data_IF_805644332369
#
_entry.id   IF_805644332369
#
_cell.length_a   1.000
_cell.length_b   1.000
_cell.length_c   1.000
_cell.angle_alpha   90.00
_cell.angle_beta   90.00
_cell.angle_gamma   90.00
#
_symmetry.space_group_name_H-M   'P 1'
#
loop_
_entity.id
_entity.type
_entity.pdbx_description
1 polymer ?
#
# COMPACT_ATOMS: atom_id res chain seq x y z
N UNK A 1 -12.99 -25.97 -0.17
CA UNK A 1 -12.44 -24.49 0.07
C UNK A 1 -11.67 -24.44 1.20
N UNK A 2 -10.63 -23.78 1.35
CA UNK A 2 -9.73 -23.99 2.18
C UNK A 2 -10.74 -22.87 3.12
N UNK A 3 -9.81 -22.85 4.22
CA UNK A 3 -11.29 -21.77 5.19
C UNK A 3 -10.24 -20.17 4.87
N UNK A 4 -10.90 -19.10 5.13
CA UNK A 4 -10.35 -17.78 5.05
C UNK A 4 -10.09 -18.03 6.57
N UNK A 5 -8.97 -17.60 6.80
CA UNK A 5 -8.02 -16.82 8.52
C UNK A 5 -8.52 -15.52 8.81
N UNK A 6 -9.10 -15.50 9.86
CA UNK A 6 -9.23 -13.77 10.62
C UNK A 6 -8.07 -13.63 11.73
N UNK A 7 -7.61 -13.00 11.93
CA UNK A 7 -6.37 -12.52 12.76
C UNK A 7 -6.89 -11.36 13.73
N UNK A 8 -7.20 -10.88 14.25
CA UNK A 8 -7.06 -9.27 15.26
C UNK A 8 -7.48 -9.58 16.79
N UNK A 9 -7.03 -8.97 17.44
CA UNK A 9 -7.07 -9.09 19.26
C UNK A 9 -9.00 -8.80 19.64
N UNK A 10 -9.40 -7.99 18.39
CA UNK A 10 -10.78 -7.05 19.29
C UNK A 10 -11.87 -8.37 18.45
N UNK A 11 -12.70 -8.82 19.42
CA UNK A 11 -13.81 -10.00 19.38
C UNK A 11 -14.87 -9.77 18.43
N UNK A 12 -15.01 -8.14 18.57
CA UNK A 12 -16.18 -7.29 17.44
C UNK A 12 -15.78 -7.74 16.22
N UNK A 13 -14.63 -7.25 15.92
CA UNK A 13 -14.05 -7.04 14.75
C UNK A 13 -13.94 -8.67 13.97
N UNK A 14 -13.51 -9.95 15.10
CA UNK A 14 -13.64 -11.17 14.20
C UNK A 14 -15.12 -11.54 14.34
N UNK A 15 -16.19 -11.11 15.13
CA UNK A 15 -17.38 -12.18 15.12
C UNK A 15 -17.95 -10.97 13.84
N UNK A 16 -17.78 -10.09 13.65
CA UNK A 16 -19.04 -9.14 12.59
C UNK A 16 -17.79 -10.21 11.03
N UNK A 17 -16.76 -10.11 10.93
CA UNK A 17 -16.20 -11.11 9.59
C UNK A 17 -16.77 -12.28 9.79
N UNK A 18 -16.53 -13.21 10.37
CA UNK A 18 -17.52 -14.28 11.04
C UNK A 18 -18.89 -14.68 10.47
N UNK A 19 -19.55 -13.48 10.88
CA UNK A 19 -20.87 -13.58 10.49
C UNK A 19 -21.21 -13.28 9.21
N UNK A 20 -20.49 -11.99 8.35
CA UNK A 20 -20.18 -11.50 6.78
C UNK A 20 -20.21 -13.43 5.98
N UNK A 21 -18.83 -13.80 6.52
CA UNK A 21 -18.67 -14.98 6.05
C UNK A 21 -19.12 -16.46 6.27
N UNK A 22 -19.88 -16.65 7.50
CA UNK A 22 -21.19 -17.85 7.34
C UNK A 22 -21.71 -17.20 6.85
N UNK A 23 -22.65 -16.18 6.38
CA UNK A 23 -24.02 -16.17 5.67
C UNK A 23 -23.47 -15.88 3.87
N UNK A 24 -22.32 -15.98 3.42
CA UNK A 24 -21.90 -16.23 2.06
C UNK A 24 -21.33 -17.57 2.36
N UNK A 25 -21.44 -19.01 3.26
CA UNK A 25 -21.42 -19.94 3.41
C UNK A 25 -19.99 -19.81 3.18
N UNK A 26 -18.43 -19.61 3.79
CA UNK A 26 -17.37 -19.57 3.09
C UNK A 26 -16.75 -20.05 4.62
N UNK A 27 -16.29 -21.06 4.44
CA UNK A 27 -15.45 -21.43 5.75
C UNK A 27 -14.10 -20.53 6.23
N UNK A 28 -14.36 -20.38 7.67
CA UNK A 28 -13.36 -19.94 8.18
C UNK A 28 -12.90 -20.28 9.79
N UNK A 29 -11.84 -19.51 10.03
CA UNK A 29 -11.32 -20.11 11.85
C UNK A 29 -10.78 -18.39 11.81
N UNK A 30 -11.36 -18.01 13.28
CA UNK A 30 -10.60 -16.68 13.47
C UNK A 30 -9.36 -17.06 14.47
N UNK A 31 -8.54 -16.36 14.66
CA UNK A 31 -7.39 -16.08 15.99
C UNK A 31 -7.17 -14.77 16.83
N UNK A 32 -7.48 -15.04 17.71
CA UNK A 32 -6.93 -13.66 18.45
C UNK A 32 -5.31 -13.68 18.83
N UNK A 33 -4.53 -14.21 18.44
CA UNK A 33 -2.89 -13.89 18.14
C UNK A 33 -2.24 -14.48 17.35
N UNK A 34 -1.20 -13.42 16.49
CA UNK A 34 -0.65 -13.81 15.76
C UNK A 34 0.35 -15.18 15.70
N UNK A 35 0.41 -15.27 16.82
CA UNK A 35 1.45 -16.46 17.17
C UNK A 35 0.19 -17.80 16.93
N UNK A 36 -0.60 -17.31 17.40
CA UNK A 36 -1.27 -19.05 16.85
C UNK A 36 -1.79 -19.53 15.50
N UNK A 37 -1.69 -18.36 14.17
CA UNK A 37 -1.73 -18.04 13.02
C UNK A 37 -0.61 -19.08 12.73
N UNK A 38 0.93 -18.47 12.97
CA UNK A 38 1.81 -19.39 12.55
C UNK A 38 2.02 -20.63 12.97
N UNK A 39 1.49 -20.93 14.21
CA UNK A 39 1.44 -22.61 15.05
C UNK A 39 0.48 -23.66 13.64
N UNK A 40 -0.86 -22.46 13.66
CA UNK A 40 -1.95 -23.27 12.69
C UNK A 40 -1.32 -23.37 11.24
N UNK A 41 -0.35 -22.83 10.14
CA UNK A 41 0.19 -22.54 9.19
C UNK A 41 1.14 -23.52 9.04
N UNK A 42 1.67 -24.08 10.27
CA UNK A 42 2.54 -25.62 10.26
C UNK A 42 1.84 -26.78 9.81
N UNK A 43 0.37 -26.58 10.19
CA UNK A 43 -0.45 -27.92 10.00
C UNK A 43 -1.46 -27.73 8.70
N UNK A 44 -1.70 -26.57 8.47
CA UNK A 44 -2.82 -26.16 7.27
C UNK A 44 -2.83 -24.85 6.43
N UNK A 45 -3.05 -24.44 5.48
CA UNK A 45 -3.06 -23.48 4.95
C UNK A 45 -4.25 -22.78 4.32
N UNK A 46 -4.61 -21.57 4.70
CA UNK A 46 -5.95 -20.96 4.44
C UNK A 46 -5.84 -20.72 3.16
N UNK A 47 -7.10 -19.89 2.35
CA UNK A 47 -7.39 -19.52 0.90
C UNK A 47 -6.81 -18.14 1.16
N UNK A 48 -7.24 -17.00 2.30
CA UNK A 48 -6.16 -16.02 2.69
C UNK A 48 -6.64 -15.54 4.16
N UNK A 49 -5.22 -14.86 4.29
CA UNK A 49 -5.26 -14.35 5.71
C UNK A 49 -5.60 -12.77 5.83
N UNK A 50 -6.10 -12.39 7.09
CA UNK A 50 -6.88 -11.41 7.06
C UNK A 50 -5.96 -10.74 8.67
N UNK A 51 -5.42 -10.03 8.68
CA UNK A 51 -4.95 -9.78 9.57
C UNK A 51 -4.57 -8.33 10.29
N UNK A 52 -5.27 -7.80 11.52
CA UNK A 52 -4.82 -6.56 11.83
C UNK A 52 -3.37 -6.14 11.81
N UNK A 53 -2.82 -4.94 11.56
CA UNK A 53 -1.78 -4.14 11.96
C UNK A 53 -1.22 -4.47 13.48
N UNK A 54 -1.98 -3.66 14.44
CA UNK A 54 -1.36 -3.78 15.88
C UNK A 54 -2.40 -4.66 16.58
N UNK A 55 -1.61 -5.73 17.35
CA UNK A 55 -2.31 -6.34 18.29
C UNK A 55 -1.22 -6.22 19.38
N UNK A 56 -2.18 -6.48 20.37
CA UNK A 56 -1.60 -5.86 22.14
C UNK A 56 0.18 -7.15 22.35
N UNK A 57 -0.22 -8.24 21.78
CA UNK A 57 0.57 -9.64 21.62
C UNK A 57 1.41 -9.97 20.14
N UNK A 58 1.36 -8.45 19.35
CA UNK A 58 2.35 -8.79 17.95
C UNK A 58 1.79 -7.63 17.16
N UNK A 59 2.61 -8.10 15.70
CA UNK A 59 2.51 -7.12 14.85
C UNK A 59 2.16 -7.45 13.43
N UNK A 60 0.99 -7.38 13.20
CA UNK A 60 0.68 -7.89 12.04
C UNK A 60 1.35 -7.51 10.53
N UNK A 61 2.50 -6.48 10.63
CA UNK A 61 3.05 -6.70 9.50
C UNK A 61 4.21 -7.54 9.94
N UNK A 62 5.12 -8.14 10.80
CA UNK A 62 5.85 -9.06 11.47
C UNK A 62 5.31 -10.22 10.98
N UNK A 63 4.09 -10.93 11.36
CA UNK A 63 3.40 -11.81 10.76
C UNK A 63 3.34 -11.48 9.62
N UNK A 64 2.47 -10.34 8.79
CA UNK A 64 3.04 -10.66 7.04
C UNK A 64 4.33 -10.97 6.17
N UNK A 65 5.25 -10.45 7.06
CA UNK A 65 6.46 -10.70 6.59
C UNK A 65 7.13 -12.35 6.77
N UNK A 66 6.75 -12.88 7.71
CA UNK A 66 6.63 -14.66 8.55
C UNK A 66 6.35 -15.06 7.14
N UNK A 67 4.52 -15.05 7.30
CA UNK A 67 3.99 -15.16 6.29
C UNK A 67 4.20 -15.44 4.95
N UNK A 68 4.93 -14.19 4.19
CA UNK A 68 5.21 -13.79 2.99
C UNK A 68 6.33 -14.96 2.63
N UNK A 69 7.36 -14.83 3.34
CA UNK A 69 8.64 -15.70 3.58
C UNK A 69 8.45 -16.93 3.31
N UNK A 70 7.47 -17.53 4.36
CA UNK A 70 7.33 -19.05 3.69
C UNK A 70 6.22 -19.30 3.23
N UNK A 71 5.22 -18.65 2.73
CA UNK A 71 3.96 -18.75 1.93
C UNK A 71 3.97 -17.28 0.79
N UNK A 72 4.85 -17.24 0.04
CA UNK A 72 4.83 -15.89 -1.13
C UNK A 72 3.48 -15.85 -1.52
N UNK A 73 2.69 -16.56 -1.86
CA UNK A 73 1.43 -17.03 -2.61
C UNK A 73 0.30 -16.95 -1.82
N UNK A 74 0.29 -17.12 -0.17
CA UNK A 74 -0.78 -16.64 0.58
C UNK A 74 -1.15 -15.22 0.34
N UNK A 75 -2.56 -14.09 -0.29
CA UNK A 75 -2.79 -13.82 0.15
C UNK A 75 -3.35 -12.91 1.19
N UNK A 76 -2.54 -11.96 1.65
CA UNK A 76 -2.91 -11.17 3.27
C UNK A 76 -3.33 -10.08 2.77
N UNK A 77 -4.69 -10.09 3.63
CA UNK A 77 -5.43 -8.98 3.55
C UNK A 77 -4.88 -7.99 5.00
N UNK A 78 -4.61 -7.23 4.80
CA UNK A 78 -4.32 -6.21 6.27
C UNK A 78 -5.39 -5.36 7.07
N UNK A 79 -5.79 -5.42 7.97
CA UNK A 79 -6.90 -4.22 8.59
C UNK A 79 -6.13 -3.64 9.36
N UNK A 80 -6.77 -2.15 9.71
CA UNK A 80 -5.81 -0.92 10.25
C UNK A 80 -6.60 -0.33 10.84
N UNK A 81 -6.83 0.32 12.07
CA UNK A 81 -7.54 1.43 12.29
C UNK A 81 -6.53 3.10 12.24
N UNK A 82 -5.20 2.58 12.07
CA UNK A 82 -4.41 3.88 11.87
C UNK A 82 -4.44 3.93 10.17
N UNK A 83 -5.00 5.24 10.35
CA UNK A 83 -5.19 5.86 9.01
C UNK A 83 -4.07 6.80 8.03
N UNK A 84 -2.84 6.71 8.82
CA UNK A 84 -1.45 7.03 8.31
C UNK A 84 -0.68 6.57 7.16
N UNK A 85 -0.03 7.55 6.32
CA UNK A 85 0.70 7.20 4.93
C UNK A 85 1.55 5.63 5.15
N UNK A 86 2.55 5.61 6.12
CA UNK A 86 3.60 4.95 6.59
C UNK A 86 3.13 3.57 6.70
N UNK A 87 1.71 3.52 7.47
CA UNK A 87 1.27 1.77 7.61
C UNK A 87 0.72 1.07 6.40
N UNK A 88 0.18 2.37 5.20
CA UNK A 88 -0.10 1.61 4.11
C UNK A 88 0.89 1.55 3.33
N UNK A 89 2.07 2.33 3.28
CA UNK A 89 3.26 1.84 2.48
C UNK A 89 4.09 0.52 2.84
N UNK A 90 3.81 0.89 4.57
CA UNK A 90 4.54 -0.36 5.44
C UNK A 90 4.05 -2.28 4.43
N UNK A 91 2.54 -2.18 4.81
CA UNK A 91 2.00 -3.27 4.50
C UNK A 91 2.27 -3.40 2.74
N UNK A 92 2.04 -2.39 1.88
CA UNK A 92 2.08 -3.00 0.50
C UNK A 92 3.97 -3.79 0.09
N UNK A 93 4.88 -3.06 0.91
CA UNK A 93 5.91 -3.33 0.93
C UNK A 93 6.53 -4.27 1.28
N UNK A 94 5.66 -4.99 1.85
CA UNK A 94 5.58 -6.90 2.83
C UNK A 94 5.17 -7.69 1.91
N UNK A 95 4.27 -6.59 0.93
CA UNK A 95 3.82 -8.05 -0.19
C UNK A 95 1.97 -8.17 0.45
N UNK A 96 1.81 -7.25 1.16
CA UNK A 96 0.18 -7.55 1.54
C UNK A 96 -0.44 -7.57 -0.03
N UNK A 97 -1.29 -8.32 0.21
CA UNK A 97 -2.37 -8.16 -1.04
C UNK A 97 -3.38 -7.09 -1.28
N UNK A 98 -3.91 -6.55 -0.32
CA UNK A 98 -4.45 -5.20 0.06
C UNK A 98 -4.77 -5.00 1.16
N UNK A 99 -5.41 -3.72 2.10
CA UNK A 99 -5.41 -3.50 3.07
C UNK A 99 -6.89 -2.54 3.00
N UNK A 100 -7.36 -3.24 4.19
CA UNK A 100 -9.00 -2.94 4.54
C UNK A 100 -8.54 -1.70 5.84
N UNK A 101 -9.59 -0.84 5.69
CA UNK A 101 -9.32 0.24 7.00
C UNK A 101 -10.71 -0.10 8.01
N UNK A 102 -10.48 0.43 9.07
CA UNK A 102 -11.56 0.34 10.50
C UNK A 102 -11.68 1.76 10.52
N UNK A 103 -13.45 1.83 10.32
CA UNK A 103 -14.11 0.62 10.34
C UNK A 103 -14.63 1.14 9.09
N UNK A 104 -14.83 -0.45 8.20
CA UNK A 104 -14.92 -1.03 7.04
C UNK A 104 -16.25 -1.51 6.97
N UNK A 105 -16.81 -1.20 5.55
CA UNK A 105 -18.09 -2.05 5.20
C UNK A 105 -17.85 -3.81 5.10
N UNK A 106 -19.03 -4.15 5.21
CA UNK A 106 -18.72 -5.76 5.71
C UNK A 106 -19.09 -6.28 3.99
N UNK A 107 -19.52 -5.58 3.32
CA UNK A 107 -19.98 -5.97 1.96
C UNK A 107 -18.35 -5.53 1.35
N UNK A 108 -17.83 -4.76 1.30
CA UNK A 108 -16.23 -4.73 0.86
C UNK A 108 -15.58 -5.08 0.98
N UNK A 109 -15.87 -5.80 2.60
CA UNK A 109 -15.02 -6.60 2.62
C UNK A 109 -15.03 -8.35 2.14
N UNK A 110 -16.47 -9.23 2.11
CA UNK A 110 -16.17 -9.99 0.98
C UNK A 110 -16.40 -9.66 -0.24
N UNK A 111 -16.19 -8.91 -0.68
CA UNK A 111 -16.02 -8.84 -2.24
C UNK A 111 -14.55 -8.69 -2.17
N UNK A 112 -13.69 -7.78 -1.43
CA UNK A 112 -11.76 -8.40 -1.40
C UNK A 112 -11.56 -9.37 -1.14
N UNK A 113 -12.55 -10.33 -0.02
CA UNK A 113 -11.76 -11.82 -0.26
C UNK A 113 -12.20 -12.34 -0.80
N UNK A 114 -13.13 -12.35 -2.51
CA UNK A 114 -13.61 -12.84 -3.21
C UNK A 114 -12.15 -12.63 -4.04
N UNK A 115 -12.22 -11.43 -4.64
CA UNK A 115 -10.66 -10.98 -5.47
C UNK A 115 -9.94 -11.72 -4.87
N UNK A 116 -9.23 -11.68 -3.53
CA UNK A 116 -7.82 -11.92 -3.36
C UNK A 116 -7.70 -13.76 -3.25
N UNK A 117 -9.26 -14.72 -3.25
CA UNK A 117 -9.09 -15.94 -3.54
C UNK A 117 -9.08 -16.29 -5.08
N UNK A 118 -9.37 -15.48 -6.06
CA UNK A 118 -9.26 -15.00 -7.36
C UNK A 118 -8.26 -14.74 -7.98
N UNK A 119 -7.46 -14.20 -7.35
CA UNK A 119 -6.03 -13.30 -7.90
C UNK A 119 -4.68 -13.87 -7.07
N UNK A 120 -4.98 -15.04 -5.57
CA UNK A 120 -4.02 -15.83 -5.51
C UNK A 120 -3.53 -17.27 -6.20
N UNK A 121 -4.45 -17.81 -7.53
CA UNK A 121 -4.26 -18.02 -8.40
C UNK A 121 -3.63 -17.72 -9.46
N UNK A 122 -2.69 -16.17 -9.67
CA UNK A 122 -2.65 -15.77 -10.90
C UNK A 122 -1.97 -14.47 -10.47
N UNK A 123 -0.36 -14.91 -9.96
CA UNK A 123 0.72 -13.55 -10.09
C UNK A 123 2.05 -14.15 -9.48
N UNK A 124 3.24 -14.54 -9.38
CA UNK A 124 4.81 -14.06 -8.61
C UNK A 124 4.88 -13.17 -9.11
N UNK A 125 4.99 -11.96 -7.74
CA UNK A 125 6.66 -10.79 -8.23
C UNK A 125 6.70 -10.94 -7.28
N UNK A 126 8.28 -11.41 -6.32
CA UNK A 126 8.74 -11.12 -5.14
C UNK A 126 9.17 -9.78 -4.38
N UNK A 127 8.58 -9.54 -4.03
CA UNK A 127 9.05 -7.92 -3.04
C UNK A 127 10.05 -8.39 -2.55
N UNK A 128 11.07 -7.15 -2.74
CA UNK A 128 12.59 -7.09 -1.99
C UNK A 128 12.67 -5.71 -0.92
N UNK A 129 12.85 -6.35 -0.20
CA UNK A 129 13.09 -5.56 1.07
C UNK A 129 14.30 -4.34 1.04
N UNK A 130 13.70 -3.45 1.61
CA UNK A 130 14.62 -1.81 1.42
C UNK A 130 14.07 -1.10 2.69
N UNK A 131 15.02 -1.06 3.64
CA UNK A 131 14.77 -0.13 5.05
C UNK A 131 15.66 1.01 4.44
N UNK A 132 15.02 1.89 4.95
CA UNK A 132 15.05 3.46 5.96
C UNK A 132 16.26 4.23 5.12
N UNK A 133 15.74 5.64 4.42
CA UNK A 133 16.80 6.95 4.90
C UNK A 133 15.61 8.12 4.55
N UNK A 134 15.24 8.28 5.97
CA UNK A 134 14.82 10.01 5.77
C UNK A 134 15.35 10.99 5.28
N UNK A 135 14.94 11.93 4.34
CA UNK A 135 14.69 13.21 4.78
C UNK A 135 13.77 14.03 4.92
N UNK A 136 13.12 14.88 5.75
CA UNK A 136 11.93 15.25 6.41
C UNK A 136 11.54 16.37 5.27
N UNK A 137 10.45 15.73 4.39
CA UNK A 137 9.23 16.61 3.76
C UNK A 137 8.60 16.81 5.08
N UNK A 138 7.36 17.34 4.10
CA UNK A 138 6.43 17.76 5.39
C UNK A 138 5.35 16.15 5.36
N UNK A 139 4.87 15.72 5.73
CA UNK A 139 3.85 14.58 6.23
C UNK A 139 2.32 14.72 5.87
N UNK A 140 2.03 14.00 4.87
CA UNK A 140 0.64 13.98 4.56
C UNK A 140 -0.15 13.59 6.02
N UNK A 141 -1.17 14.08 6.53
CA UNK A 141 -2.05 14.20 7.41
C UNK A 141 -3.08 13.93 6.72
N UNK A 142 -4.28 13.44 7.07
CA UNK A 142 -5.24 13.03 6.78
C UNK A 142 -6.38 11.47 7.23
N UNK A 143 -7.14 11.81 7.73
CA UNK A 143 -8.28 11.26 8.56
C UNK A 143 -9.32 10.40 7.73
N UNK A 144 -9.53 11.45 7.13
CA UNK A 144 -11.02 11.22 6.19
C UNK A 144 -10.59 10.05 5.09
N UNK A 145 -11.92 9.65 5.03
CA UNK A 145 -11.68 8.15 3.99
C UNK A 145 -11.66 8.26 2.81
N UNK A 146 -11.84 9.44 2.20
CA UNK A 146 -11.10 10.02 0.54
C UNK A 146 -9.19 9.97 0.89
N UNK A 147 -8.85 10.66 1.83
CA UNK A 147 -7.72 10.56 2.17
C UNK A 147 -6.84 9.14 2.34
N UNK A 148 -7.55 8.13 3.09
CA UNK A 148 -7.05 6.49 3.43
C UNK A 148 -7.14 6.27 1.73
N UNK A 149 -7.98 6.48 0.59
CA UNK A 149 -7.77 5.91 -0.35
C UNK A 149 -6.70 6.26 -1.25
N UNK A 150 -6.26 7.34 -1.60
CA UNK A 150 -4.93 8.36 -1.29
C UNK A 150 -3.70 7.68 -1.08
N UNK A 151 -3.67 7.21 0.35
CA UNK A 151 -2.73 6.45 0.85
C UNK A 151 -2.59 5.03 0.58
N UNK A 152 -4.21 4.41 0.17
CA UNK A 152 -3.88 3.17 -0.34
C UNK A 152 -3.16 3.25 -1.78
N UNK A 153 -3.17 4.02 -2.41
CA UNK A 153 -2.64 4.89 -3.58
C UNK A 153 -1.39 4.76 -4.42
N UNK A 154 -1.03 5.71 -2.96
CA UNK A 154 0.63 5.84 -2.76
C UNK A 154 1.33 4.26 -2.29
N UNK A 155 0.65 3.91 -1.57
CA UNK A 155 1.14 2.59 -1.23
C UNK A 155 1.55 1.55 -2.17
N UNK A 156 0.35 1.22 -2.88
CA UNK A 156 0.60 0.47 -4.17
C UNK A 156 1.19 0.81 -4.63
N UNK A 157 1.48 2.17 -5.34
CA UNK A 157 2.13 2.66 -6.97
C UNK A 157 3.41 2.53 -6.08
N UNK A 158 4.17 3.10 -5.46
CA UNK A 158 5.24 3.25 -4.97
C UNK A 158 6.46 2.17 -5.32
N UNK A 159 5.75 1.22 -5.26
CA UNK A 159 6.60 -0.34 -5.70
C UNK A 159 6.47 -0.43 -7.16
N UNK A 160 5.77 0.43 -8.01
CA UNK A 160 5.52 -0.09 -9.42
C UNK A 160 6.72 1.21 -9.96
N UNK A 161 6.74 0.97 -11.95
CA UNK A 161 7.59 1.77 -12.58
C UNK A 161 6.66 2.47 -13.38
N UNK A 162 5.33 2.78 -13.02
CA UNK A 162 4.13 3.52 -13.81
C UNK A 162 3.95 4.33 -13.50
N UNK A 163 3.88 5.59 -15.10
CA UNK A 163 3.69 7.29 -14.84
C UNK A 163 2.56 6.82 -13.90
N UNK A 164 2.31 8.18 -13.28
CA UNK A 164 1.04 8.62 -12.67
C UNK A 164 0.76 10.12 -12.49
N UNK A 165 -0.49 10.07 -12.70
CA UNK A 165 -1.59 11.78 -12.84
C UNK A 165 -2.15 12.06 -11.71
N UNK A 166 -1.30 12.96 -11.02
CA UNK A 166 -2.32 13.95 -10.29
C UNK A 166 -3.17 14.71 -10.20
N UNK A 167 -4.18 14.82 -9.92
CA UNK A 167 -5.47 15.36 -10.18
C UNK A 167 -6.00 16.23 -8.94
N UNK A 168 -6.27 17.47 -9.01
CA UNK A 168 -7.18 17.79 -7.71
C UNK A 168 -6.93 19.92 -7.73
N UNK A 169 -7.90 20.40 -7.14
CA UNK A 169 -7.57 21.73 -6.86
C UNK A 169 -6.14 22.75 -6.63
N UNK A 170 -6.27 23.58 -7.09
CA UNK A 170 -5.37 24.24 -6.23
C UNK A 170 -5.06 24.40 -4.91
N UNK A 171 -4.19 23.92 -4.48
CA UNK A 171 -3.65 23.71 -2.93
C UNK A 171 -3.98 22.36 -2.16
N UNK A 172 -4.55 21.42 -2.45
CA UNK A 172 -4.82 20.36 -1.77
C UNK A 172 -3.82 19.09 -2.03
N UNK A 173 -2.28 19.61 -1.57
CA UNK A 173 -1.27 18.98 -1.79
C UNK A 173 -0.88 17.95 -2.88
N UNK A 174 -0.94 17.68 -3.70
CA UNK A 174 -0.68 17.15 -5.12
C UNK A 174 0.83 16.87 -5.33
N UNK A 175 1.30 17.80 -4.66
CA UNK A 175 2.83 17.93 -4.44
C UNK A 175 3.78 17.44 -3.42
N UNK A 176 2.68 17.32 -2.58
CA UNK A 176 3.44 16.22 -1.52
C UNK A 176 3.38 13.97 -1.58
N UNK A 177 1.87 14.26 -2.54
CA UNK A 177 1.42 12.77 -3.31
C UNK A 177 2.66 12.31 -4.38
N UNK A 178 3.51 13.41 -4.87
CA UNK A 178 4.04 12.84 -5.98
C UNK A 178 5.60 12.91 -4.86
N UNK A 179 5.97 14.03 -3.83
CA UNK A 179 7.10 13.23 -2.77
C UNK A 179 6.65 12.36 -2.10
N UNK A 180 5.54 11.29 -1.97
CA UNK A 180 5.74 10.65 -0.70
C UNK A 180 5.43 8.84 -2.04
N UNK A 181 5.40 9.16 -3.18
CA UNK A 181 5.40 8.26 -4.16
C UNK A 181 7.05 8.04 -4.17
N UNK A 182 7.79 9.06 -4.50
CA UNK A 182 9.09 9.18 -4.89
C UNK A 182 9.75 8.56 -3.41
N UNK A 183 9.47 9.16 -2.38
CA UNK A 183 9.75 8.41 -1.12
C UNK A 183 10.04 7.16 -0.60
N UNK A 184 8.86 6.36 -1.19
CA UNK A 184 8.92 4.92 -0.90
C UNK A 184 8.67 4.06 -2.22
N UNK A 185 8.87 4.88 -3.22
CA UNK A 185 10.13 4.13 -4.15
C UNK A 185 11.20 3.27 -3.98
N UNK A 186 11.66 2.56 -5.44
CA UNK A 186 12.65 1.95 -4.54
C UNK A 186 13.88 2.76 -5.56
N UNK A 187 13.35 4.16 -5.76
CA UNK A 187 13.96 5.42 -6.30
C UNK A 187 14.43 6.37 -5.56
N UNK A 188 14.19 5.97 -3.97
CA UNK A 188 13.75 7.38 -3.00
C UNK A 188 15.66 7.89 -3.02
N UNK A 189 16.20 7.04 -3.40
CA UNK A 189 17.89 7.23 -3.27
C UNK A 189 18.21 8.59 -4.53
N UNK A 190 17.36 8.82 -5.27
CA UNK A 190 17.81 9.44 -6.40
C UNK A 190 17.31 10.69 -6.31
N UNK A 191 17.18 12.04 -7.15
CA UNK A 191 16.86 13.15 -6.91
C UNK A 191 15.57 13.01 -7.48
N UNK A 192 14.96 13.76 -6.25
CA UNK A 192 13.55 14.42 -7.02
C UNK A 192 13.38 15.70 -7.53
N UNK A 193 12.63 15.96 -9.03
CA UNK A 193 12.74 17.11 -9.42
C UNK A 193 11.64 17.41 -9.52
N UNK A 194 11.39 18.00 -9.01
CA UNK A 194 10.03 18.87 -9.18
C UNK A 194 9.76 20.46 -10.35
N UNK A 195 8.63 20.04 -11.49
CA UNK A 195 9.22 20.70 -12.28
C UNK A 195 7.66 21.74 -12.52
N UNK A 196 7.00 23.03 -11.93
CA UNK A 196 6.30 23.84 -12.31
C UNK A 196 6.29 24.31 -13.68
N UNK A 197 5.46 24.32 -14.63
CA UNK A 197 5.53 24.53 -16.00
C UNK A 197 5.15 25.58 -16.60
N UNK A 198 3.70 25.64 -15.36
CA UNK A 198 3.02 27.53 -15.44
C UNK A 198 4.00 28.23 -14.94
N UNK A 199 5.21 28.34 -14.20
CA UNK A 199 5.85 29.20 -14.31
C UNK A 199 7.41 29.24 -15.19
N UNK A 200 7.53 28.22 -16.14
CA UNK A 200 8.34 28.40 -16.97
C UNK A 200 7.47 29.20 -18.32
N UNK A 201 8.53 30.03 -18.82
CA UNK A 201 7.98 30.40 -20.06
C UNK A 201 7.94 29.24 -21.08
N UNK A 202 6.99 29.21 -22.40
CA UNK A 202 6.89 27.77 -23.27
C UNK A 202 7.83 27.76 -23.72
N UNK A 203 8.30 28.85 -24.41
CA UNK A 203 9.90 29.11 -25.72
C UNK A 203 10.80 28.39 -24.66
N UNK A 204 11.12 28.59 -23.17
CA UNK A 204 12.02 27.82 -22.74
C UNK A 204 12.17 26.56 -22.06
N UNK A 205 11.05 25.78 -21.85
CA UNK A 205 10.44 24.72 -21.47
C UNK A 205 11.22 23.37 -21.78
N UNK A 206 11.31 23.51 -23.44
CA UNK A 206 12.11 22.01 -24.22
C UNK A 206 13.70 22.14 -23.75
N UNK A 207 14.39 23.36 -23.68
CA UNK A 207 15.48 23.78 -23.35
C UNK A 207 15.56 23.41 -21.87
N UNK A 208 14.93 23.62 -21.23
CA UNK A 208 15.21 23.86 -19.53
C UNK A 208 14.86 22.02 -19.11
N UNK A 209 14.29 21.01 -19.70
CA UNK A 209 14.04 19.78 -19.57
C UNK A 209 15.13 18.92 -20.57
N UNK A 210 15.71 19.26 -21.43
CA UNK A 210 16.14 18.04 -22.35
C UNK A 210 17.40 18.91 -22.92
N UNK A 211 17.72 20.20 -21.99
CA UNK A 211 19.03 20.85 -22.79
C UNK A 211 19.00 21.32 -23.71
N UNK A 212 20.13 22.48 -24.46
CA UNK A 212 20.10 22.70 -25.47
C UNK A 212 21.33 22.78 -25.89
N UNK A 213 21.80 22.40 -27.34
CA UNK A 213 23.11 22.88 -27.68
C UNK A 213 23.52 24.47 -27.96
N UNK A 214 24.68 25.02 -27.94
CA UNK A 214 24.95 26.48 -28.40
C UNK A 214 24.67 26.83 -29.80
N UNK A 215 23.43 27.71 -29.38
CA UNK A 215 23.18 28.83 -30.95
C UNK A 215 21.74 27.87 -31.41
N UNK A 216 21.32 26.66 -30.34
CA UNK A 216 19.91 26.20 -30.80
C UNK A 216 19.31 27.29 -30.96
N UNK A 217 18.81 28.49 -30.55
CA UNK A 217 18.33 29.95 -30.49
C UNK A 217 18.94 30.81 -30.18
N UNK A 218 17.73 31.78 -30.68
CA UNK A 218 18.53 33.56 -30.55
C UNK A 218 18.53 33.37 -28.66
N UNK A 219 19.93 33.61 -28.49
CA UNK A 219 19.83 33.81 -26.92
C UNK A 219 20.58 32.60 -26.47
N UNK A 220 21.02 31.44 -26.69
CA UNK A 220 21.79 30.25 -26.28
C UNK A 220 23.17 30.39 -26.57
N UNK A 221 23.70 31.61 -25.64
CA UNK A 221 25.22 32.05 -25.67
C UNK A 221 25.76 31.19 -24.68
N UNK A 222 25.33 30.28 -23.51
CA UNK A 222 26.26 29.97 -22.49
C UNK A 222 25.83 27.99 -22.49
N UNK A 223 27.02 27.68 -22.29
CA UNK A 223 27.30 26.76 -21.16
C UNK A 223 29.02 26.70 -20.69
#
# INVERSE_FOLDING_TARGET
>A
MKPIWIVDDDQSIRWVLEKALSREKIPHRSFSNPNDVLNALEKESPEVLISDIRMPRGNGLDLLQHVKASHPNLPVIIMTAYSDLESAVSSFQGGAFEYLTKPFDIDKAVELIHRAVGEGKRTQTPAKESAAWLQEAPEIIGQAPAMQEVFRAIGRLSQSQVTVLITGESGTGKELVAHALHKHSPRAKGPFIALNTAAIPKDLLESELFGHERGAFTGAQAL
#
